data_IF_597529492446
#
_entry.id   IF_597529492446
#
_cell.length_a   1.000
_cell.length_b   1.000
_cell.length_c   1.000
_cell.angle_alpha   90.00
_cell.angle_beta   90.00
_cell.angle_gamma   90.00
#
_symmetry.space_group_name_H-M   'P 1'
#
loop_
_entity.id
_entity.type
_entity.pdbx_description
1 polymer ?
#
# COMPACT_ATOMS: atom_id res chain seq x y z
N UNK A 1 -14.08 6.26 19.38
CA UNK A 1 -14.17 5.69 18.02
C UNK A 1 -15.29 5.41 16.83
N UNK A 2 -15.36 5.76 16.17
CA UNK A 2 -16.27 5.62 14.94
C UNK A 2 -15.35 4.05 14.50
N UNK A 3 -16.59 3.30 14.11
CA UNK A 3 -16.99 2.05 12.96
C UNK A 3 -17.37 2.50 12.08
N UNK A 4 -16.82 2.20 10.82
CA UNK A 4 -17.07 2.18 9.71
C UNK A 4 -17.10 0.74 8.85
N UNK A 5 -18.10 0.49 8.37
CA UNK A 5 -18.64 -0.24 7.22
C UNK A 5 -17.45 -0.74 5.98
N UNK A 6 -16.95 -1.29 5.62
CA UNK A 6 -16.47 -1.74 4.39
C UNK A 6 -16.31 -3.04 4.07
N UNK A 7 -17.87 -3.81 3.73
CA UNK A 7 -17.72 -5.25 2.81
C UNK A 7 -17.01 -5.56 1.94
N UNK A 8 -15.72 -6.81 1.98
CA UNK A 8 -15.34 -7.02 0.97
C UNK A 8 -16.06 -8.17 0.57
N UNK A 9 -17.36 -7.88 -0.69
CA UNK A 9 -18.25 -8.77 -1.53
C UNK A 9 -17.73 -9.65 -1.99
N UNK A 10 -16.68 -9.49 -2.85
CA UNK A 10 -15.84 -10.38 -3.75
C UNK A 10 -15.52 -11.92 -2.91
N UNK A 11 -14.82 -11.50 -1.49
CA UNK A 11 -14.10 -12.35 -1.02
C UNK A 11 -15.16 -13.03 0.00
N UNK A 12 -16.22 -12.54 0.37
CA UNK A 12 -17.11 -12.43 1.84
C UNK A 12 -18.34 -12.03 0.85
N UNK A 13 -19.31 -12.63 0.70
CA UNK A 13 -20.57 -12.53 -0.06
C UNK A 13 -21.40 -12.61 0.64
N UNK A 14 -21.15 -12.88 1.86
CA UNK A 14 -22.31 -12.28 3.09
C UNK A 14 -21.97 -10.57 4.15
N UNK A 15 -20.82 -10.18 3.89
CA UNK A 15 -20.62 -9.19 4.71
C UNK A 15 -21.42 -8.00 4.73
N UNK A 16 -21.72 -8.03 3.39
CA UNK A 16 -22.91 -6.49 3.35
C UNK A 16 -23.82 -6.88 4.11
N UNK A 17 -24.78 -8.02 3.90
CA UNK A 17 -25.78 -8.35 5.26
C UNK A 17 -25.43 -8.80 6.69
N UNK A 18 -24.26 -8.92 7.08
CA UNK A 18 -23.81 -8.88 8.23
C UNK A 18 -23.88 -7.39 8.52
N UNK A 19 -23.64 -6.37 7.89
CA UNK A 19 -22.87 -4.92 7.98
C UNK A 19 -24.18 -4.42 8.04
N UNK A 20 -25.01 -4.57 7.67
CA UNK A 20 -26.77 -4.24 7.39
C UNK A 20 -27.47 -4.53 8.69
N UNK A 21 -27.12 -5.77 9.40
CA UNK A 21 -27.30 -6.36 10.67
C UNK A 21 -26.89 -5.29 12.02
N UNK A 22 -25.81 -4.88 11.94
CA UNK A 22 -25.72 -4.23 12.92
C UNK A 22 -26.09 -2.71 12.65
N UNK A 23 -26.44 -2.18 11.77
CA UNK A 23 -26.63 -1.27 11.13
C UNK A 23 -28.29 -0.93 11.91
N UNK A 24 -28.86 -2.28 11.50
CA UNK A 24 -30.26 -2.25 11.67
C UNK A 24 -30.69 -2.04 13.65
N UNK A 25 -29.40 -3.14 14.06
CA UNK A 25 -29.62 -3.11 15.59
C UNK A 25 -29.35 -1.90 16.16
N UNK A 26 -28.52 -1.05 15.45
CA UNK A 26 -28.35 0.40 16.02
C UNK A 26 -29.47 1.40 16.01
N UNK A 27 -30.60 1.33 15.00
CA UNK A 27 -31.71 2.17 15.07
C UNK A 27 -32.56 1.67 16.14
N UNK A 28 -32.32 1.05 16.60
CA UNK A 28 -33.24 0.57 18.16
C UNK A 28 -31.94 1.28 19.42
N UNK A 29 -31.32 1.74 18.94
CA UNK A 29 -29.67 1.95 19.96
C UNK A 29 -28.67 1.87 19.60
N UNK A 30 -27.70 3.00 19.85
CA UNK A 30 -26.35 2.75 19.74
C UNK A 30 -25.67 1.98 20.08
N UNK A 31 -25.84 1.19 21.36
CA UNK A 31 -25.12 0.36 22.02
C UNK A 31 -25.68 -1.21 21.63
N UNK A 32 -26.69 -1.36 20.63
CA UNK A 32 -27.14 -2.74 20.27
C UNK A 32 -26.32 -2.76 18.91
N UNK A 33 -25.85 -1.85 18.29
CA UNK A 33 -24.97 -1.64 17.58
C UNK A 33 -23.55 -2.70 17.85
N UNK A 34 -23.14 -2.61 19.18
CA UNK A 34 -22.15 -3.64 19.62
C UNK A 34 -22.46 -4.51 19.63
N UNK A 35 -23.55 -4.73 20.39
CA UNK A 35 -24.07 -6.14 20.77
C UNK A 35 -24.53 -6.88 19.62
N UNK A 36 -24.84 -6.67 18.40
CA UNK A 36 -25.23 -7.29 17.33
C UNK A 36 -23.32 -7.24 16.47
N UNK A 37 -22.78 -6.51 16.48
CA UNK A 37 -21.49 -6.48 15.70
C UNK A 37 -20.58 -7.82 16.71
N UNK A 38 -20.58 -7.73 17.61
CA UNK A 38 -19.67 -9.13 18.69
C UNK A 38 -20.26 -10.42 18.87
N UNK A 39 -21.99 -10.73 18.20
CA UNK A 39 -22.67 -11.40 18.13
C UNK A 39 -21.92 -12.20 16.53
N UNK A 40 -22.03 -11.15 15.64
CA UNK A 40 -21.24 -11.72 14.69
C UNK A 40 -20.12 -12.36 13.94
N UNK A 41 -19.11 -11.63 15.15
CA UNK A 41 -18.04 -12.17 15.23
C UNK A 41 -17.49 -12.86 15.52
N UNK A 42 -18.30 -13.26 17.14
CA UNK A 42 -18.42 -14.27 17.79
C UNK A 42 -18.73 -15.59 17.15
N UNK A 43 -19.34 -15.40 16.09
CA UNK A 43 -20.51 -16.64 15.60
C UNK A 43 -20.32 -16.84 13.79
N UNK A 44 -18.95 -16.43 13.74
CA UNK A 44 -18.58 -16.42 11.84
C UNK A 44 -19.29 -17.62 11.60
N UNK A 45 -18.65 -19.01 11.86
CA UNK A 45 -19.00 -20.26 11.70
C UNK A 45 -20.24 -20.41 11.09
N UNK A 46 -21.41 -19.71 11.91
CA UNK A 46 -22.61 -19.85 11.94
C UNK A 46 -23.16 -19.51 10.29
N UNK A 47 -22.72 -18.20 9.85
CA UNK A 47 -23.79 -17.60 8.48
C UNK A 47 -22.25 -17.54 7.63
N UNK A 48 -20.73 -16.91 7.66
CA UNK A 48 -19.70 -16.84 7.04
C UNK A 48 -20.18 -17.84 5.81
N UNK A 49 -20.11 -17.05 4.62
CA UNK A 49 -19.86 -18.25 3.56
C UNK A 49 -21.49 -19.18 3.24
N UNK A 50 -22.44 -18.92 4.18
CA UNK A 50 -23.75 -19.52 3.90
C UNK A 50 -24.78 -18.97 3.41
N UNK A 51 -25.68 -19.65 2.57
CA UNK A 51 -26.80 -19.00 2.22
C UNK A 51 -27.68 -18.41 3.04
N UNK A 52 -27.98 -19.24 4.38
CA UNK A 52 -29.26 -19.03 5.30
C UNK A 52 -28.59 -17.84 6.18
N UNK A 53 -27.71 -16.98 5.97
CA UNK A 53 -27.20 -16.03 6.74
C UNK A 53 -28.54 -15.09 7.39
N UNK A 54 -29.31 -14.48 6.50
CA UNK A 54 -29.97 -13.71 6.96
C UNK A 54 -31.20 -14.13 7.88
N UNK A 55 -31.26 -15.86 7.84
CA UNK A 55 -32.28 -16.22 8.90
C UNK A 55 -31.15 -16.30 10.18
N UNK A 56 -29.94 -16.80 10.18
CA UNK A 56 -29.14 -16.68 11.51
C UNK A 56 -29.12 -15.04 12.03
N UNK A 57 -29.48 -13.77 11.45
CA UNK A 57 -29.12 -12.62 11.69
C UNK A 57 -30.47 -12.07 12.66
N UNK A 58 -31.47 -12.90 12.19
CA UNK A 58 -32.77 -12.36 12.61
C UNK A 58 -33.00 -13.51 13.73
N UNK A 59 -32.18 -14.41 13.56
CA UNK A 59 -32.41 -15.75 15.12
C UNK A 59 -31.69 -14.84 16.11
N UNK A 60 -29.93 -13.65 15.48
CA UNK A 60 -29.40 -13.12 16.65
C UNK A 60 -30.37 -12.03 17.08
N UNK A 61 -30.69 -11.49 16.42
CA UNK A 61 -31.84 -10.10 16.85
C UNK A 61 -32.38 -10.46 18.15
N UNK A 62 -33.58 -11.91 17.89
CA UNK A 62 -34.09 -12.17 19.05
C UNK A 62 -33.58 -12.76 19.95
N UNK A 63 -32.16 -13.34 19.75
CA UNK A 63 -31.19 -13.88 21.01
C UNK A 63 -30.94 -12.61 21.85
N UNK A 64 -30.33 -11.27 21.37
CA UNK A 64 -29.68 -10.28 21.86
C UNK A 64 -31.05 -9.08 22.62
N UNK A 65 -32.41 -9.69 22.47
CA UNK A 65 -33.25 -8.97 22.55
C UNK A 65 -33.95 -7.64 22.10
N UNK A 66 -33.58 -7.59 20.66
CA UNK A 66 -33.96 -6.64 19.82
C UNK A 66 -35.59 -6.76 19.52
N UNK A 67 -36.13 -5.73 19.13
CA UNK A 67 -37.53 -5.86 18.13
C UNK A 67 -37.11 -6.31 17.20
N UNK A 68 -37.87 -7.47 16.98
CA UNK A 68 -37.64 -8.10 16.09
C UNK A 68 -37.98 -7.65 14.70
N UNK A 69 -39.94 -7.29 15.24
CA UNK A 69 -40.14 -6.75 14.03
C UNK A 69 -39.43 -5.67 13.58
N UNK A 70 -39.41 -4.71 13.87
CA UNK A 70 -38.27 -3.64 13.32
C UNK A 70 -37.15 -3.82 12.95
N UNK A 71 -36.52 -4.41 13.79
CA UNK A 71 -35.21 -5.48 13.10
C UNK A 71 -35.01 -6.47 11.49
N UNK A 72 -36.62 -6.91 11.60
CA UNK A 72 -36.69 -7.34 10.33
C UNK A 72 -37.25 -6.60 9.04
N UNK A 73 -37.78 -5.90 9.21
CA UNK A 73 -38.53 -4.57 8.74
C UNK A 73 -36.90 -4.33 7.69
N UNK A 74 -35.99 -3.64 8.67
CA UNK A 74 -34.84 -3.01 8.02
C UNK A 74 -34.03 -3.72 7.48
N UNK A 75 -33.62 -5.37 8.03
CA UNK A 75 -33.19 -5.60 7.14
C UNK A 75 -33.54 -6.23 5.98
N UNK A 76 -34.41 -6.63 5.55
CA UNK A 76 -35.47 -7.38 4.56
C UNK A 76 -35.59 -6.12 3.17
N UNK A 77 -36.30 -5.08 3.70
CA UNK A 77 -36.14 -4.07 2.63
C UNK A 77 -34.83 -3.07 2.13
N UNK A 78 -33.45 -3.04 3.00
CA UNK A 78 -32.53 -2.64 2.52
C UNK A 78 -32.52 -1.09 3.09
N UNK A 79 -33.11 -0.76 4.58
CA UNK A 79 -33.23 0.80 4.67
C UNK A 79 -32.03 1.23 4.89
N UNK A 80 -30.96 -0.22 5.61
CA UNK A 80 -29.68 0.39 5.60
C UNK A 80 -28.75 0.38 4.62
N UNK A 81 -29.14 0.66 3.51
CA UNK A 81 -28.04 0.24 2.08
C UNK A 81 -27.63 1.31 1.70
N UNK A 82 -28.38 2.79 2.36
CA UNK A 82 -27.79 3.78 2.32
C UNK A 82 -26.83 4.39 3.28
N UNK A 83 -26.99 3.97 4.16
CA UNK A 83 -25.85 3.87 5.15
C UNK A 83 -24.60 3.53 5.23
N UNK A 84 -24.63 2.55 4.98
CA UNK A 84 -23.79 1.36 3.91
C UNK A 84 -23.12 1.68 3.25
N UNK A 85 -23.82 2.45 1.74
CA UNK A 85 -22.64 3.13 1.02
C UNK A 85 -22.35 4.53 0.89
N UNK A 86 -22.50 5.38 1.98
CA UNK A 86 -21.69 6.01 2.44
C UNK A 86 -20.86 6.15 3.19
N UNK A 87 -21.00 4.77 4.47
CA UNK A 87 -19.73 4.57 4.84
C UNK A 87 -19.05 3.87 3.99
N UNK A 88 -19.08 3.13 3.15
CA UNK A 88 -17.97 2.68 1.94
C UNK A 88 -17.02 3.39 1.44
N UNK A 89 -18.39 4.86 0.90
CA UNK A 89 -17.57 5.72 0.52
C UNK A 89 -16.64 6.98 1.04
N UNK A 90 -16.72 6.70 2.35
CA UNK A 90 -16.26 7.56 3.51
C UNK A 90 -15.26 6.72 3.86
N UNK A 91 -15.10 5.55 3.95
CA UNK A 91 -13.58 4.50 4.04
C UNK A 91 -12.75 4.62 2.82
N UNK A 92 -13.20 4.39 1.57
CA UNK A 92 -12.73 4.77 -0.11
C UNK A 92 -11.89 5.97 -0.29
N UNK A 93 -12.81 6.76 0.28
CA UNK A 93 -12.40 8.58 0.35
C UNK A 93 -11.12 8.55 1.54
N UNK A 94 -10.49 7.72 2.96
CA UNK A 94 -9.39 7.94 3.51
C UNK A 94 -8.63 6.83 3.27
N UNK A 95 -8.69 6.40 1.80
CA UNK A 95 -7.55 5.07 1.58
C UNK A 95 -7.79 3.95 1.95
N UNK A 96 -8.77 3.41 3.14
CA UNK A 96 -9.37 1.70 2.96
C UNK A 96 -9.55 1.22 1.75
N UNK A 97 -8.54 0.44 1.14
CA UNK A 97 -8.88 -0.76 0.13
C UNK A 97 -8.90 -1.93 0.57
N UNK A 98 -8.75 -2.71 2.38
CA UNK A 98 -9.02 -4.04 2.22
C UNK A 98 -9.41 -3.10 3.85
N UNK A 99 -9.81 -4.54 4.47
CA UNK A 99 -10.09 -4.37 6.29
C UNK A 99 -9.34 -5.54 7.10
N UNK A 100 -8.95 -5.14 8.36
CA UNK A 100 -8.99 -4.31 8.96
C UNK A 100 -8.27 -3.09 8.85
N UNK A 101 -8.50 -2.09 8.59
CA UNK A 101 -7.94 -0.91 8.36
C UNK A 101 -8.66 0.47 9.44
N UNK A 102 -7.77 1.15 9.72
CA UNK A 102 -7.83 1.99 11.09
C UNK A 102 -7.01 3.48 10.84
N UNK A 103 -7.74 4.60 11.17
CA UNK A 103 -7.67 6.17 10.90
C UNK A 103 -7.29 6.41 12.71
N UNK A 104 -5.91 6.40 13.26
CA UNK A 104 -5.79 7.23 14.01
C UNK A 104 -5.58 8.94 13.71
N UNK A 105 -6.75 9.31 14.08
CA UNK A 105 -6.92 11.12 13.52
C UNK A 105 -6.48 10.61 11.77
N UNK A 106 -5.37 11.04 11.44
CA UNK A 106 -5.39 11.13 10.20
C UNK A 106 -3.96 10.24 9.60
N UNK A 107 -3.08 9.33 10.90
CA UNK A 107 -2.74 8.20 10.34
C UNK A 107 -3.12 7.11 10.06
N UNK A 108 -2.97 6.41 8.80
CA UNK A 108 -3.66 4.65 8.36
C UNK A 108 -2.80 4.12 9.30
N UNK A 109 -3.34 3.30 9.80
CA UNK A 109 -2.69 1.90 10.53
C UNK A 109 -3.72 0.74 9.38
N UNK A 110 -2.85 -0.06 8.28
CA UNK A 110 -3.54 -0.83 7.73
C UNK A 110 -3.39 -2.45 8.00
N UNK A 111 -4.45 -3.63 8.14
CA UNK A 111 -4.34 -4.79 7.90
C UNK A 111 -4.20 -5.00 10.04
N UNK A 112 -4.13 -6.75 10.28
CA UNK A 112 -3.84 -6.78 11.62
C UNK A 112 -2.80 -6.51 11.92
N UNK A 113 -2.59 -5.11 12.70
CA UNK A 113 -1.09 -4.13 13.11
C UNK A 113 -1.39 -5.07 14.67
N UNK A 114 0.02 -5.07 15.38
CA UNK A 114 0.51 -5.16 16.25
C UNK A 114 -0.20 -4.13 16.80
N UNK A 115 0.14 -3.64 19.31
CA UNK A 115 -0.23 -2.65 19.43
C UNK A 115 0.97 -1.41 19.15
N UNK A 116 2.09 -2.24 18.58
CA UNK A 116 3.68 -1.11 18.45
C UNK A 116 3.12 0.04 17.33
N UNK A 117 2.53 -0.49 16.21
CA UNK A 117 1.95 0.37 15.31
C UNK A 117 1.04 1.39 15.50
N UNK A 118 -0.01 0.94 16.57
CA UNK A 118 -0.72 1.54 16.76
C UNK A 118 -0.60 2.53 18.11
N UNK A 119 0.60 2.25 18.77
CA UNK A 119 1.07 3.32 19.35
C UNK A 119 1.93 4.36 19.12
N UNK A 120 2.51 3.66 17.55
CA UNK A 120 3.59 5.02 16.86
C UNK A 120 2.44 5.53 16.23
N UNK A 121 1.15 5.08 15.57
CA UNK A 121 0.43 6.19 14.95
C UNK A 121 -0.51 7.03 16.03
N UNK A 122 -0.35 6.56 17.13
CA UNK A 122 -1.29 7.71 18.62
C UNK A 122 0.06 8.62 18.81
N UNK A 123 1.21 8.26 19.25
CA UNK A 123 2.66 9.06 19.75
C UNK A 123 3.20 9.87 19.12
N UNK A 124 2.16 9.94 17.53
CA UNK A 124 2.67 10.75 16.37
C UNK A 124 1.29 11.89 16.11
N UNK A 125 0.23 11.16 16.21
CA UNK A 125 -0.94 11.77 16.60
C UNK A 125 -1.07 12.85 17.99
N UNK A 126 -0.46 12.58 18.73
CA UNK A 126 -0.64 13.11 19.92
C UNK A 126 0.50 14.78 19.88
N UNK A 127 1.45 14.25 19.35
CA UNK A 127 2.44 15.32 18.69
C UNK A 127 2.39 16.47 17.78
N UNK A 128 1.07 16.23 17.23
CA UNK A 128 0.20 16.79 15.95
C UNK A 128 1.31 16.94 14.96
N UNK A 129 1.59 15.52 14.72
CA UNK A 129 2.65 15.21 12.89
C UNK A 129 0.94 14.49 12.24
N UNK A 130 1.09 15.14 11.21
CA UNK A 130 0.07 14.51 10.27
C UNK A 130 1.06 13.30 9.27
N UNK A 131 0.46 12.08 8.62
CA UNK A 131 1.27 11.52 7.72
C UNK A 131 0.86 12.80 6.61
N UNK A 132 2.86 12.17 5.82
CA UNK A 132 3.09 13.07 4.57
C UNK A 132 1.61 13.07 3.83
N UNK A 133 1.15 14.35 3.26
CA UNK A 133 0.07 14.67 2.89
C UNK A 133 -0.15 13.30 1.47
N UNK A 134 -0.93 12.14 1.69
CA UNK A 134 -1.36 11.33 0.44
C UNK A 134 -2.10 12.85 -0.59
N UNK A 135 -1.11 12.18 -1.62
CA UNK A 135 -2.01 13.63 -2.37
C UNK A 135 -3.45 13.49 -2.85
N UNK A 136 -4.55 14.86 -2.47
CA UNK A 136 -5.51 14.65 -2.80
C UNK A 136 -6.35 13.63 -3.09
N UNK A 137 -7.85 13.57 -2.99
CA UNK A 137 -8.81 12.69 -3.54
C UNK A 137 -8.83 12.31 -5.05
N UNK A 138 -7.84 11.14 -5.02
CA UNK A 138 -7.41 10.85 -6.37
C UNK A 138 -8.68 10.66 -7.62
N UNK A 139 -8.43 11.57 -8.81
CA UNK A 139 -8.99 11.28 -9.67
C UNK A 139 -9.77 9.92 -9.83
N UNK A 140 -11.83 10.11 -10.41
CA UNK A 140 -12.46 9.62 -10.22
C UNK A 140 -11.66 7.82 -11.18
N UNK A 141 -11.65 6.69 -10.55
CA UNK A 141 -11.32 5.93 -11.36
C UNK A 141 -9.71 5.13 -11.16
N UNK A 142 -8.98 6.50 -10.98
CA UNK A 142 -7.53 6.47 -10.81
C UNK A 142 -7.04 5.56 -9.06
N UNK A 143 -6.21 5.29 -9.36
CA UNK A 143 -5.43 4.52 -7.96
C UNK A 143 -4.00 5.00 -7.66
N UNK A 144 -3.19 4.73 -6.78
CA UNK A 144 -2.24 5.34 -6.19
C UNK A 144 -1.28 4.63 -7.06
N UNK A 145 -1.31 3.30 -8.07
CA UNK A 145 -0.52 3.03 -8.69
C UNK A 145 -0.30 3.65 -9.75
N UNK A 146 -1.24 4.38 -10.23
CA UNK A 146 -1.54 5.06 -11.87
C UNK A 146 -0.23 6.34 -12.01
N UNK A 147 0.23 6.39 -13.10
CA UNK A 147 0.52 7.94 -13.12
C UNK A 147 0.29 8.92 -13.42
N UNK A 148 1.16 9.83 -12.45
CA UNK A 148 0.36 11.19 -11.78
C UNK A 148 1.11 11.95 -13.51
N UNK A 149 -0.08 12.52 -13.87
CA UNK A 149 0.63 13.17 -15.23
C UNK A 149 0.72 14.50 -14.78
N UNK A 150 0.62 15.26 -13.27
CA UNK A 150 1.37 16.30 -13.52
C UNK A 150 3.17 16.43 -12.76
N UNK A 151 3.32 14.92 -12.75
CA UNK A 151 4.46 14.81 -12.11
C UNK A 151 5.53 13.14 -13.04
N UNK A 152 5.72 13.17 -14.43
CA UNK A 152 5.67 12.38 -15.39
C UNK A 152 7.23 11.50 -14.34
N UNK A 153 7.21 9.85 -14.24
CA UNK A 153 8.02 9.95 -14.21
C UNK A 153 7.32 8.80 -12.60
N UNK A 154 6.86 9.23 -12.45
CA UNK A 154 5.92 9.16 -10.45
C UNK A 154 4.64 9.13 -10.58
N UNK A 155 4.51 7.89 -9.79
CA UNK A 155 2.63 7.29 -9.83
C UNK A 155 2.22 8.37 -8.36
N UNK A 156 1.01 7.92 -8.30
CA UNK A 156 0.16 8.91 -7.29
C UNK A 156 0.89 8.88 -5.95
N UNK A 157 1.12 7.98 -6.28
CA UNK A 157 1.57 7.18 -4.52
C UNK A 157 2.84 7.88 -4.60
N UNK A 158 3.61 8.60 -5.43
CA UNK A 158 5.32 9.03 -5.16
C UNK A 158 5.96 7.96 -5.43
N UNK A 159 5.71 6.83 -6.13
CA UNK A 159 6.57 5.97 -6.43
C UNK A 159 7.65 6.32 -7.92
N UNK A 160 8.56 6.12 -8.10
CA UNK A 160 9.00 6.67 -9.12
C UNK A 160 8.85 5.38 -10.16
N UNK A 161 8.42 5.53 -11.49
CA UNK A 161 8.70 4.80 -12.76
C UNK A 161 9.51 5.17 -13.33
N UNK A 162 9.54 3.85 -14.21
CA UNK A 162 10.60 4.09 -16.08
C UNK A 162 9.75 3.38 -17.00
N UNK A 163 9.39 3.98 -17.99
CA UNK A 163 8.75 3.19 -19.27
C UNK A 163 7.42 4.51 -19.50
N UNK A 164 7.00 3.98 -20.45
CA UNK A 164 5.68 4.78 -20.90
C UNK A 164 4.61 4.38 -19.74
N UNK A 165 3.69 5.72 -19.44
CA UNK A 165 3.01 5.72 -18.58
C UNK A 165 1.19 4.47 -18.61
N UNK A 166 1.39 4.55 -20.07
CA UNK A 166 0.32 4.09 -20.64
C UNK A 166 0.72 2.37 -20.82
N UNK A 167 1.93 1.88 -20.57
CA UNK A 167 2.54 0.33 -20.97
C UNK A 167 1.30 -0.70 -19.63
N UNK A 168 0.81 -1.55 -20.40
CA UNK A 168 0.09 -2.78 -20.46
C UNK A 168 0.09 -3.12 -18.86
N UNK A 169 1.42 -3.51 -18.56
CA UNK A 169 2.22 -4.51 -18.33
C UNK A 169 2.90 -3.77 -17.25
N UNK A 170 2.66 -3.77 -15.85
CA UNK A 170 3.25 -3.08 -14.87
C UNK A 170 4.27 -3.90 -13.99
N UNK A 171 5.58 -3.91 -13.97
CA UNK A 171 6.13 -4.67 -13.28
C UNK A 171 6.89 -3.72 -11.75
N UNK A 172 6.24 -4.37 -10.63
CA UNK A 172 7.00 -3.49 -8.94
C UNK A 172 8.00 -4.48 -8.97
N UNK A 173 9.42 -3.49 -8.27
CA UNK A 173 10.45 -4.45 -7.98
C UNK A 173 11.06 -4.02 -6.47
N UNK A 174 10.30 -4.48 -5.71
CA UNK A 174 11.21 -4.08 -4.38
C UNK A 174 12.48 -4.01 -4.23
N UNK A 175 13.23 -3.16 -3.69
CA UNK A 175 14.75 -2.96 -3.41
C UNK A 175 15.07 -2.81 -2.59
N UNK A 176 16.21 -3.61 -2.07
CA UNK A 176 17.51 -3.16 -1.42
C UNK A 176 18.81 -3.21 -1.90
N UNK A 177 18.82 -1.26 -1.72
CA UNK A 177 20.42 -1.00 -2.58
C UNK A 177 21.28 -2.14 -1.58
N UNK A 178 21.59 -2.13 -1.09
CA UNK A 178 22.40 -3.20 -0.30
C UNK A 178 22.72 -4.40 -0.97
N UNK A 179 21.54 -5.12 -1.46
CA UNK A 179 21.49 -6.34 -1.84
C UNK A 179 22.42 -6.72 -3.20
N UNK A 180 23.22 -7.96 -2.81
CA UNK A 180 23.79 -8.18 -3.87
C UNK A 180 23.17 -9.17 -5.21
N UNK A 181 21.99 -9.78 -4.98
CA UNK A 181 21.20 -10.03 -5.52
C UNK A 181 20.09 -8.78 -6.19
N UNK A 182 19.74 -7.83 -5.67
CA UNK A 182 19.11 -7.05 -6.52
C UNK A 182 20.16 -6.59 -7.32
N UNK A 183 21.75 -6.13 -6.66
CA UNK A 183 22.48 -5.59 -8.13
C UNK A 183 22.47 -6.64 -8.63
N UNK A 184 22.78 -7.88 -8.74
CA UNK A 184 22.85 -8.34 -9.60
C UNK A 184 21.50 -8.70 -10.74
N UNK A 185 20.59 -8.84 -10.55
CA UNK A 185 19.45 -8.34 -11.47
C UNK A 185 19.58 -6.92 -12.46
N UNK A 186 19.75 -5.84 -11.29
CA UNK A 186 20.02 -4.31 -11.69
C UNK A 186 20.82 -4.31 -13.19
N UNK A 187 22.10 -5.04 -12.45
CA UNK A 187 23.16 -4.80 -13.58
C UNK A 187 22.98 -5.83 -14.95
N UNK A 188 22.78 -6.84 -14.60
CA UNK A 188 23.22 -8.14 -15.46
C UNK A 188 21.83 -8.00 -16.19
N UNK A 189 20.51 -8.17 -15.57
CA UNK A 189 19.55 -8.88 -16.07
C UNK A 189 18.07 -8.22 -16.78
N UNK A 190 18.32 -6.68 -16.29
CA UNK A 190 17.28 -5.65 -16.29
C UNK A 190 17.63 -5.01 -17.38
N UNK A 191 18.86 -4.73 -18.11
CA UNK A 191 19.41 -3.50 -19.10
C UNK A 191 18.75 -4.74 -20.51
N UNK A 192 18.61 -6.04 -20.65
CA UNK A 192 18.17 -6.57 -21.85
C UNK A 192 16.60 -6.44 -21.69
N UNK A 193 15.74 -6.70 -20.70
CA UNK A 193 14.49 -6.95 -20.28
C UNK A 193 13.59 -4.93 -20.75
N UNK A 194 14.67 -4.15 -20.00
CA UNK A 194 14.31 -2.32 -20.30
C UNK A 194 14.52 -2.67 -21.74
N UNK A 195 15.73 -2.89 -22.66
CA UNK A 195 15.37 -2.33 -24.18
C UNK A 195 14.80 -3.01 -24.68
N UNK A 196 13.94 -4.23 -24.79
CA UNK A 196 13.26 -5.53 -25.07
C UNK A 196 11.57 -4.94 -24.73
N UNK A 197 11.25 -4.24 -23.49
CA UNK A 197 9.88 -4.33 -23.63
C UNK A 197 9.45 -3.20 -22.61
N UNK A 198 10.64 -2.30 -21.97
CA UNK A 198 10.29 -1.00 -21.49
C UNK A 198 10.41 -0.13 -22.78
N UNK A 199 11.06 -0.10 -23.51
CA UNK A 199 11.58 0.92 -24.51
C UNK A 199 10.38 0.54 -25.30
N UNK A 200 10.22 -0.70 -25.56
CA UNK A 200 8.83 -0.94 -26.34
C UNK A 200 6.96 -0.39 -25.88
N UNK A 201 7.74 0.19 -24.65
CA UNK A 201 6.39 0.33 -24.14
C UNK A 201 5.30 -0.77 -23.77
N UNK A 202 5.66 -1.64 -23.35
CA UNK A 202 4.79 -2.77 -23.10
C UNK A 202 5.01 -3.24 -21.78
N UNK A 203 6.20 -2.34 -21.12
CA UNK A 203 6.51 -2.95 -19.63
C UNK A 203 6.72 -1.45 -18.74
N UNK A 204 6.65 -1.13 -18.12
CA UNK A 204 6.65 0.24 -16.64
C UNK A 204 7.15 -0.70 -15.32
N UNK A 205 7.96 -0.35 -14.95
CA UNK A 205 9.06 -0.53 -13.85
C UNK A 205 8.30 0.59 -12.99
N UNK A 206 7.84 0.00 -11.87
CA UNK A 206 7.86 0.97 -10.77
C UNK A 206 8.51 0.34 -9.30
N UNK A 207 9.47 1.62 -8.70
CA UNK A 207 10.16 0.88 -7.93
C UNK A 207 9.35 0.47 -6.55
N UNK A 208 10.05 0.39 -5.53
CA UNK A 208 9.54 0.62 -4.12
C UNK A 208 10.87 0.08 -3.17
N UNK A 209 10.94 0.74 -2.03
CA UNK A 209 12.04 0.05 -1.09
C UNK A 209 11.91 -0.69 -0.26
N UNK A 210 12.65 -1.85 -0.26
CA UNK A 210 12.77 -3.39 1.04
C UNK A 210 13.87 -2.97 1.88
N UNK A 211 14.90 -2.45 2.14
CA UNK A 211 15.51 -2.98 2.75
C UNK A 211 15.06 -3.28 4.16
N UNK A 212 15.87 -4.13 5.39
CA UNK A 212 16.02 -4.06 6.37
C UNK A 212 15.60 -3.15 7.68
N UNK A 213 14.49 -2.93 8.11
CA UNK A 213 14.41 -1.91 8.69
C UNK A 213 15.48 -1.02 9.69
N UNK A 214 16.50 -2.11 10.42
CA UNK A 214 17.58 -2.08 11.42
C UNK A 214 18.57 -1.79 10.09
N UNK A 215 18.67 -1.84 9.32
CA UNK A 215 19.80 -2.24 8.21
C UNK A 215 19.77 0.17 7.63
N UNK A 216 20.79 0.99 8.86
CA UNK A 216 20.61 2.27 8.50
C UNK A 216 21.28 2.96 7.61
N UNK A 217 22.29 2.06 6.95
CA UNK A 217 23.37 2.70 5.48
C UNK A 217 21.97 2.19 4.68
N UNK A 218 21.48 0.76 4.32
CA UNK A 218 20.80 0.49 3.37
C UNK A 218 19.40 1.50 3.16
N UNK A 219 18.57 1.64 4.40
CA UNK A 219 17.57 2.80 4.91
C UNK A 219 18.48 4.70 4.18
N UNK A 220 19.56 4.87 4.52
CA UNK A 220 20.24 5.79 3.73
C UNK A 220 20.29 5.77 2.15
N UNK A 221 20.86 4.88 1.92
CA UNK A 221 20.72 4.42 0.07
C UNK A 221 19.28 4.94 -0.31
N UNK A 222 18.31 4.00 0.19
CA UNK A 222 16.31 4.43 0.11
C UNK A 222 16.47 6.03 -0.09
N UNK A 223 16.98 6.75 0.93
CA UNK A 223 16.41 8.05 1.14
C UNK A 223 17.30 9.07 0.14
N UNK A 224 18.32 8.33 -0.26
CA UNK A 224 19.37 8.98 -1.22
C UNK A 224 18.88 9.28 -2.49
N UNK A 225 17.94 7.86 -2.95
CA UNK A 225 17.13 7.98 -4.28
C UNK A 225 15.91 8.72 -4.06
N UNK A 226 15.26 8.75 -3.33
CA UNK A 226 13.74 9.94 -3.14
C UNK A 226 14.25 10.90 -3.05
N UNK A 227 15.30 11.46 -2.56
CA UNK A 227 16.30 12.87 -2.39
C UNK A 227 16.55 13.03 -3.91
N UNK A 228 17.08 12.43 -4.64
CA UNK A 228 17.53 12.84 -6.06
C UNK A 228 16.41 12.52 -6.68
N UNK A 229 15.28 12.06 -6.75
CA UNK A 229 14.57 12.18 -7.20
C UNK A 229 13.51 13.33 -6.91
N UNK A 230 13.56 14.34 -6.11
CA UNK A 230 12.95 15.38 -5.80
C UNK A 230 13.70 16.40 -6.55
N UNK A 231 15.18 16.09 -7.02
CA UNK A 231 15.45 17.03 -8.32
C UNK A 231 15.38 16.14 -9.58
N UNK A 232 14.32 15.39 -9.26
CA UNK A 232 14.61 14.62 -11.18
C UNK A 232 15.30 14.05 -11.69
N UNK A 233 16.14 13.25 -10.85
CA UNK A 233 17.45 12.55 -10.96
C UNK A 233 16.93 11.29 -10.09
N UNK A 234 15.86 10.47 -9.80
CA UNK A 234 15.93 9.70 -8.64
C UNK A 234 16.66 8.20 -9.95
N UNK A 235 16.25 8.03 -11.43
CA UNK A 235 17.15 6.94 -11.70
C UNK A 235 18.68 6.91 -11.94
N UNK A 236 19.07 7.91 -11.99
CA UNK A 236 20.53 8.35 -12.28
C UNK A 236 21.21 7.98 -10.62
N UNK A 237 20.35 8.60 -9.46
CA UNK A 237 20.74 7.89 -8.39
C UNK A 237 20.60 6.58 -8.30
N UNK A 238 19.73 5.68 -8.78
CA UNK A 238 19.10 4.68 -8.46
C UNK A 238 20.56 3.92 -9.21
N UNK A 239 20.67 3.97 -10.77
CA UNK A 239 21.53 3.03 -11.35
C UNK A 239 22.91 3.71 -10.78
N UNK A 240 23.53 4.60 -10.14
CA UNK A 240 24.69 5.06 -9.46
C UNK A 240 25.17 3.85 -8.30
N UNK A 241 23.78 3.97 -7.09
CA UNK A 241 23.38 3.30 -6.28
C UNK A 241 24.38 1.59 -6.41
N UNK A 242 23.36 1.14 -7.25
CA UNK A 242 23.63 -0.18 -7.59
C UNK A 242 24.96 -0.48 -8.14
N UNK A 243 25.70 0.31 -9.29
CA UNK A 243 26.97 0.50 -9.65
C UNK A 243 27.94 0.74 -9.18
N UNK A 244 27.90 1.46 -7.90
CA UNK A 244 29.03 2.00 -6.61
C UNK A 244 28.35 1.01 -5.77
N UNK A 245 27.86 -0.36 -5.44
CA UNK A 245 27.27 -0.83 -4.18
C UNK A 245 28.46 -0.70 -3.07
N UNK A 246 29.38 -0.99 -3.65
CA UNK A 246 30.38 -1.52 -2.89
C UNK A 246 31.03 -0.35 -1.82
N UNK A 247 31.29 0.91 -2.68
CA UNK A 247 31.65 2.26 -2.45
C UNK A 247 31.09 3.01 -1.41
N UNK A 248 29.81 3.09 -1.49
CA UNK A 248 28.78 3.45 -0.53
C UNK A 248 28.51 2.85 1.12
N UNK A 249 28.29 1.42 0.65
CA UNK A 249 27.70 0.63 1.09
C UNK A 249 29.01 -0.14 2.50
N UNK A 250 30.34 -0.06 2.04
CA UNK A 250 31.37 -0.53 2.92
C UNK A 250 32.05 0.94 3.37
N UNK A 251 31.72 2.30 3.32
CA UNK A 251 31.99 3.34 3.48
C UNK A 251 32.16 3.41 4.90
N UNK A 252 33.30 4.38 5.64
CA UNK A 252 33.16 4.84 6.88
C UNK A 252 31.88 5.55 7.14
N UNK A 253 31.30 6.37 6.28
CA UNK A 253 30.66 7.95 6.55
C UNK A 253 30.16 7.00 4.92
N UNK A 254 28.64 6.60 5.18
CA UNK A 254 28.24 6.41 3.47
C UNK A 254 27.47 7.55 3.23
N UNK A 255 26.61 8.35 4.13
CA UNK A 255 26.10 9.73 3.94
C UNK A 255 26.91 10.85 3.13
N UNK A 256 28.40 10.81 3.79
CA UNK A 256 29.29 11.59 3.37
C UNK A 256 29.15 11.29 1.15
N UNK A 257 29.42 9.86 0.64
CA UNK A 257 29.86 9.42 -0.09
C UNK A 257 28.64 9.93 -1.01
N UNK A 258 27.36 8.87 -0.02
CA UNK A 258 26.02 10.00 -1.32
C UNK A 258 25.86 11.27 -1.68
N UNK A 259 26.15 12.02 -0.69
CA UNK A 259 26.41 13.46 -1.12
C UNK A 259 27.22 13.64 -2.46
N UNK A 260 28.42 12.98 -1.80
CA UNK A 260 29.47 13.21 -3.21
C UNK A 260 28.64 12.88 -4.27
N UNK A 261 27.60 11.92 -4.60
CA UNK A 261 26.93 11.31 -5.80
C UNK A 261 25.89 12.40 -6.46
N UNK A 262 25.71 13.03 -5.46
CA UNK A 262 24.69 14.19 -5.60
C UNK A 262 25.43 15.38 -6.88
N UNK A 263 26.78 15.19 -6.31
CA UNK A 263 27.76 15.87 -6.92
C UNK A 263 28.20 15.70 -8.19
N UNK A 264 28.34 14.29 -8.26
CA UNK A 264 28.81 13.68 -9.54
C UNK A 264 27.53 14.18 -11.10
N UNK A 265 26.16 13.65 -10.38
CA UNK A 265 25.33 14.11 -10.87
C UNK A 265 24.78 15.40 -11.31
N UNK A 266 25.52 16.32 -10.31
CA UNK A 266 25.34 17.48 -10.70
C UNK A 266 24.07 18.51 -10.52
N UNK A 267 23.56 17.72 -9.14
CA UNK A 267 22.30 17.95 -8.37
C UNK A 267 22.51 19.03 -7.68
N UNK A 268 21.45 20.00 -7.61
CA UNK A 268 21.70 20.70 -6.16
C UNK A 268 21.84 20.18 -5.16
N UNK A 269 23.34 20.53 -4.98
CA UNK A 269 24.26 19.45 -3.75
C UNK A 269 23.42 20.27 -2.17
N UNK A 270 23.04 21.65 -1.78
CA UNK A 270 22.26 21.85 -0.87
C UNK A 270 21.02 21.85 -0.75
N UNK A 271 19.99 22.04 -1.32
CA UNK A 271 18.78 20.72 -1.51
C UNK A 271 19.23 19.22 -1.15
N UNK A 272 19.70 18.75 -1.43
CA UNK A 272 19.83 17.14 -1.57
C UNK A 272 20.55 17.11 -0.38
N UNK A 273 21.44 18.06 0.42
CA UNK A 273 21.90 17.47 2.26
C UNK A 273 20.89 18.20 2.77
N UNK A 274 20.23 18.85 2.49
CA UNK A 274 18.67 19.59 3.44
C UNK A 274 18.01 18.04 3.17
N UNK A 275 17.75 17.64 2.25
CA UNK A 275 16.82 16.24 2.55
C UNK A 275 17.31 15.04 3.05
N UNK A 276 18.75 14.60 2.22
CA UNK A 276 19.34 13.72 3.67
C UNK A 276 19.28 13.71 4.68
N UNK A 277 19.34 15.24 5.62
CA UNK A 277 19.85 15.68 6.63
C UNK A 277 18.36 15.52 7.30
N UNK A 278 17.59 15.95 6.57
CA UNK A 278 15.92 16.07 7.84
C UNK A 278 15.45 14.61 7.59
N UNK A 279 16.23 13.81 7.08
CA UNK A 279 15.39 12.72 6.30
C UNK A 279 14.14 12.83 5.82
N UNK A 280 14.37 14.03 5.25
CA UNK A 280 12.96 14.46 4.23
C UNK A 280 11.98 13.23 3.65
N UNK A 281 12.68 12.16 3.17
CA UNK A 281 12.00 11.39 2.68
C UNK A 281 12.19 9.87 3.48
N UNK A 282 12.28 10.10 4.49
CA UNK A 282 12.15 8.45 5.35
C UNK A 282 10.84 7.96 5.13
N UNK A 283 9.90 8.79 5.61
CA UNK A 283 8.76 8.29 5.53
C UNK A 283 8.16 7.67 4.68
N UNK A 284 8.67 7.75 3.47
CA UNK A 284 8.43 7.42 2.02
C UNK A 284 9.08 5.88 2.08
N UNK A 285 10.29 5.78 2.51
CA UNK A 285 10.64 4.84 3.02
C UNK A 285 10.45 3.60 3.93
N UNK A 286 10.34 4.14 4.55
CA UNK A 286 9.20 3.18 5.99
C UNK A 286 8.19 3.27 5.01
N UNK A 287 7.33 3.53 4.66
CA UNK A 287 6.02 3.35 4.15
C UNK A 287 6.31 1.94 3.22
N UNK A 288 7.40 1.85 2.43
CA UNK A 288 7.36 0.89 1.49
C UNK A 288 7.51 -0.41 2.29
N UNK A 289 8.51 -0.01 3.35
CA UNK A 289 9.03 -1.16 4.12
C UNK A 289 8.30 -2.00 4.74
N UNK A 290 7.30 -0.93 5.26
CA UNK A 290 5.60 -1.83 5.84
C UNK A 290 5.20 -2.32 5.28
N UNK A 291 4.90 -1.60 3.91
CA UNK A 291 3.76 -2.57 3.05
C UNK A 291 4.50 -3.96 2.76
N UNK A 292 5.86 -4.49 2.50
CA UNK A 292 6.68 -5.44 2.52
C UNK A 292 6.14 -5.89 3.88
N UNK A 293 6.67 -5.53 5.10
CA UNK A 293 6.43 -6.19 6.34
C UNK A 293 4.94 -6.93 6.57
N UNK A 294 4.04 -5.97 6.19
CA UNK A 294 2.46 -6.77 6.51
C UNK A 294 2.26 -7.42 5.22
N UNK A 295 2.63 -7.66 4.44
CA UNK A 295 2.33 -8.72 3.59
C UNK A 295 3.29 -10.04 3.40
N UNK A 296 4.06 -9.43 4.00
CA UNK A 296 4.76 -11.12 4.27
C UNK A 296 5.70 -11.30 3.73
N UNK A 297 6.28 -10.26 2.64
CA UNK A 297 7.06 -10.31 1.47
C UNK A 297 8.43 -10.98 2.06
N UNK A 298 9.76 -11.62 1.20
CA UNK A 298 10.72 -12.14 1.53
C UNK A 298 11.81 -11.06 1.39
N UNK A 299 12.73 -10.96 1.29
CA UNK A 299 13.91 -9.98 1.32
C UNK A 299 14.35 -10.07 -0.28
N UNK A 300 14.50 -8.50 -0.29
CA UNK A 300 14.65 -7.75 -1.50
C UNK A 300 15.70 -8.74 -2.09
N UNK A 301 15.93 -9.11 -4.02
CA UNK A 301 14.74 -8.34 -4.67
C UNK A 301 12.91 -9.37 -4.73
N UNK A 302 12.24 -8.66 -4.81
CA UNK A 302 10.90 -9.16 -5.09
C UNK A 302 10.24 -8.22 -6.43
N UNK A 303 9.47 -9.25 -6.71
CA UNK A 303 8.87 -8.88 -8.14
C UNK A 303 7.13 -9.09 -8.43
N UNK A 304 6.20 -8.35 -8.48
CA UNK A 304 4.98 -8.40 -8.76
C UNK A 304 5.11 -7.67 -10.88
N UNK A 305 4.15 -8.77 -11.13
CA UNK A 305 3.63 -8.56 -12.67
C UNK A 305 2.19 -8.24 -12.90
N UNK A 306 1.93 -7.23 -13.82
CA UNK A 306 0.47 -7.42 -13.56
C UNK A 306 -0.28 -6.81 -15.09
N UNK A 307 -1.03 -7.23 -14.93
CA UNK A 307 -2.07 -6.72 -16.58
C UNK A 307 -3.23 -6.22 -16.74
N UNK A 308 -3.21 -4.95 -16.03
CA UNK A 308 -5.24 -4.83 -15.41
C UNK A 308 -5.04 -5.09 -14.24
N UNK A 309 -6.11 -6.90 -14.14
CA UNK A 309 -6.64 -7.12 -12.64
C UNK A 309 -5.73 -8.11 -12.36
N UNK A 310 -5.22 -8.55 -13.42
CA UNK A 310 -4.10 -10.18 -13.88
C UNK A 310 -3.45 -10.07 -13.49
N UNK A 311 -2.44 -10.70 -12.55
CA UNK A 311 -0.49 -10.86 -12.09
C UNK A 311 -1.15 -10.89 -10.61
N UNK A 312 0.28 -10.85 -10.26
CA UNK A 312 0.87 -11.49 -8.79
C UNK A 312 2.53 -11.36 -8.36
N UNK A 313 2.92 -12.02 -7.86
CA UNK A 313 4.54 -12.51 -7.35
C UNK A 313 5.23 -13.29 -9.02
N UNK A 314 5.87 -12.89 -8.86
CA UNK A 314 7.35 -13.35 -9.75
C UNK A 314 8.40 -13.87 -9.43
N UNK A 315 8.98 -14.86 -9.38
CA UNK A 315 10.16 -15.39 -8.90
C UNK A 315 10.97 -14.50 -9.33
N UNK A 316 12.50 -14.07 -9.19
CA UNK A 316 13.53 -13.66 -10.05
C UNK A 316 13.93 -14.15 -11.02
N UNK A 317 14.50 -15.50 -11.17
CA UNK A 317 14.42 -16.56 -11.86
C UNK A 317 13.76 -16.54 -13.34
N UNK A 318 12.29 -16.54 -12.60
CA UNK A 318 11.29 -16.22 -13.74
C UNK A 318 11.16 -15.38 -14.11
N UNK A 319 11.66 -14.35 -13.92
CA UNK A 319 10.99 -12.66 -14.38
C UNK A 319 10.82 -12.64 -15.51
N UNK A 320 12.01 -12.75 -16.73
CA UNK A 320 11.87 -12.85 -18.15
C UNK A 320 10.83 -13.53 -18.84
N UNK A 321 10.56 -14.53 -18.26
CA UNK A 321 9.57 -15.54 -18.76
C UNK A 321 8.26 -14.80 -18.59
N UNK A 322 7.72 -14.52 -17.32
CA UNK A 322 6.47 -13.79 -16.67
C UNK A 322 6.38 -12.39 -17.23
N UNK A 323 7.36 -11.56 -17.94
CA UNK A 323 7.12 -10.45 -18.33
C UNK A 323 6.64 -10.77 -19.73
N UNK A 324 7.22 -12.10 -20.31
CA UNK A 324 7.08 -12.66 -21.62
C UNK A 324 5.54 -12.75 -22.03
N UNK A 325 5.61 -13.42 -21.04
CA UNK A 325 3.80 -13.92 -21.05
C UNK A 325 3.06 -12.97 -21.23
N UNK A 326 3.22 -12.00 -19.91
CA UNK A 326 2.22 -10.38 -19.83
C UNK A 326 2.17 -9.84 -21.11
N UNK A 327 3.39 -9.60 -21.62
CA UNK A 327 3.72 -8.78 -22.93
C UNK A 327 3.18 -9.19 -23.90
N UNK A 328 2.83 -10.86 -24.22
CA UNK A 328 2.22 -11.36 -24.95
C UNK A 328 2.89 -12.18 -26.18
N UNK A 329 4.35 -12.26 -25.75
CA UNK A 329 5.20 -12.83 -26.99
C UNK A 329 5.63 -14.19 -26.36
#
# INVERSE_FOLDING_TARGET
>A
MVFVQFPLESIHPQARKAGEAALCAARQGSDLYWVMHDRLFSSTGEWSGKGDAVDVFKRYASEIGLNTAAFNSCLDSGEAAADMQAQIQFAAAHGAGSVPYFLVNDWPVSGAQDISAFKSAIDKALAGQHPPPTPTPLPEGVTWLDPNPTRPGYTYGGDAYRGQGSAPVVVFQFVNFASAENRKVVVEVWPELEKKYVEAGQVRLVIKHLPPADAATAVLASQAAECAGRLDAFWDMYDLLFQKQDEWSKASDPAAVLKQYAAQLKLDGAAFASCMDKGETRAKVEEDIDIGAQNGFPAAPVFFVFKGNEGGYAETDRLPAVIAEFAGQ
#
